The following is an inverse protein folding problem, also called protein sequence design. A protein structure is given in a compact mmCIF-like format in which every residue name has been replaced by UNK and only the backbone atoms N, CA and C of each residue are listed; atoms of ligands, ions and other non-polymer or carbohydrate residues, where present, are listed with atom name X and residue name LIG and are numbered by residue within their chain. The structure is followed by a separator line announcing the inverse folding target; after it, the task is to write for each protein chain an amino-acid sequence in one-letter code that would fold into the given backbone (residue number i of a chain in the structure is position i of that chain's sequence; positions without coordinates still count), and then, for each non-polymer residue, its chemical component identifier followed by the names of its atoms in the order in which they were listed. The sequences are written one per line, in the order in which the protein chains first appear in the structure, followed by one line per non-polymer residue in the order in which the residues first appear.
data_IF_607614181909
#
_entry.id   IF_607614181909
#
_cell.length_a   1.000
_cell.length_b   1.000
_cell.length_c   1.000
_cell.angle_alpha   90.00
_cell.angle_beta   90.00
_cell.angle_gamma   90.00
#
_symmetry.space_group_name_H-M   'P 1'
#
loop_
_entity.id
_entity.type
_entity.pdbx_description
1 polymer ?
#
# COMPACT_ATOMS: atom_id res chain seq x y z
N UNK A 1 -27.22 13.71 -2.14
CA UNK A 1 -27.64 13.79 -3.60
C UNK A 1 -27.30 12.31 -3.67
N UNK A 2 -26.12 11.87 -4.55
CA UNK A 2 -26.03 10.29 -4.61
C UNK A 2 -26.42 9.66 -3.57
N UNK A 3 -26.18 9.25 -2.35
CA UNK A 3 -26.93 8.52 -1.52
C UNK A 3 -27.82 8.15 -1.70
N UNK A 4 -28.96 9.08 -2.12
CA UNK A 4 -30.27 9.78 -1.36
C UNK A 4 -30.96 8.54 -2.99
N UNK A 5 -30.43 8.28 -3.77
CA UNK A 5 -30.71 8.12 -5.21
C UNK A 5 -30.26 6.61 -5.21
N UNK A 6 -29.47 5.99 -4.19
CA UNK A 6 -28.89 5.42 -4.22
C UNK A 6 -30.12 4.30 -3.62
N UNK A 7 -30.71 4.68 -2.47
CA UNK A 7 -31.84 4.29 -1.51
C UNK A 7 -33.14 4.19 -2.09
N UNK A 8 -32.90 5.50 -3.04
CA UNK A 8 -34.30 5.38 -3.73
C UNK A 8 -34.63 4.37 -5.13
N UNK A 9 -33.36 4.11 -5.59
CA UNK A 9 -33.36 3.10 -6.32
C UNK A 9 -32.69 1.84 -6.20
N UNK A 10 -32.40 1.21 -4.92
CA UNK A 10 -31.77 0.20 -4.69
C UNK A 10 -30.48 -0.49 -5.27
N UNK A 11 -29.93 0.66 -5.69
CA UNK A 11 -29.04 0.60 -6.64
C UNK A 11 -27.43 0.66 -5.76
N UNK A 12 -26.63 -0.34 -5.35
CA UNK A 12 -25.27 0.12 -4.55
C UNK A 12 -24.19 0.93 -5.32
N UNK A 13 -23.88 1.77 -5.24
CA UNK A 13 -22.56 3.00 -5.77
C UNK A 13 -21.49 2.71 -5.02
N UNK A 14 -20.33 2.14 -5.76
CA UNK A 14 -19.28 2.14 -5.15
C UNK A 14 -18.47 4.01 -4.98
N UNK A 15 -18.00 4.76 -4.02
CA UNK A 15 -17.63 5.72 -4.05
C UNK A 15 -16.06 5.76 -3.95
N UNK A 16 -15.43 6.29 -4.78
CA UNK A 16 -13.47 6.73 -4.66
C UNK A 16 -13.40 8.26 -4.24
N UNK A 17 -12.69 7.98 -3.01
CA UNK A 17 -11.88 9.21 -2.62
C UNK A 17 -10.50 9.05 -3.63
N UNK A 18 -10.25 10.40 -4.00
CA UNK A 18 -9.15 9.93 -5.30
C UNK A 18 -8.03 11.31 -4.60
N UNK A 19 -6.83 11.02 -4.06
CA UNK A 19 -6.22 12.08 -4.08
C UNK A 19 -4.51 11.81 -5.43
N UNK A 20 -5.24 12.73 -6.58
CA UNK A 20 -5.20 12.66 -7.15
C UNK A 20 -3.42 13.44 -7.46
N UNK A 21 -3.10 13.90 -6.23
CA UNK A 21 -1.88 15.08 -6.23
C UNK A 21 -1.00 14.09 -5.50
N UNK A 22 -1.54 13.07 -5.18
CA UNK A 22 -0.53 12.34 -4.13
C UNK A 22 -0.61 13.32 -2.38
N UNK A 23 -1.32 14.30 -2.25
CA UNK A 23 -0.85 15.73 -1.80
C UNK A 23 -1.85 15.44 -0.69
N UNK A 24 -2.37 14.79 -0.37
CA UNK A 24 -3.09 14.13 0.80
C UNK A 24 -1.83 14.28 2.09
N UNK A 25 -2.49 14.15 3.68
CA UNK A 25 -1.70 14.50 5.00
C UNK A 25 -2.57 13.42 5.87
N UNK A 26 -1.57 12.53 6.47
CA UNK A 26 -2.64 11.40 7.67
C UNK A 26 -2.01 11.63 9.10
N UNK A 27 -1.25 13.29 9.35
CA UNK A 27 -0.86 13.38 10.53
C UNK A 27 -1.89 14.35 11.51
N UNK A 28 -2.01 14.18 12.92
CA UNK A 28 -2.97 14.80 13.62
C UNK A 28 -3.18 16.36 13.39
N UNK A 29 -4.26 16.68 13.16
CA UNK A 29 -4.71 18.18 13.33
C UNK A 29 -4.62 18.63 11.54
N UNK A 30 -4.36 17.26 10.48
CA UNK A 30 -4.42 17.69 9.30
C UNK A 30 -6.02 18.27 9.04
N UNK A 31 -6.21 19.30 8.17
CA UNK A 31 -7.70 19.70 7.77
C UNK A 31 -8.18 19.26 6.51
N UNK A 32 -9.07 19.61 6.20
CA UNK A 32 -10.10 19.34 5.30
C UNK A 32 -9.22 20.89 4.02
N UNK A 33 -8.61 20.51 2.80
CA UNK A 33 -9.69 19.37 2.29
C UNK A 33 -7.95 18.51 2.10
N UNK A 34 -7.10 18.67 2.94
CA UNK A 34 -6.07 17.48 2.49
C UNK A 34 -6.12 16.26 3.35
N UNK A 35 -6.78 16.30 4.90
CA UNK A 35 -6.95 15.72 5.34
C UNK A 35 -7.51 13.76 5.08
N UNK A 36 -6.67 13.06 5.11
CA UNK A 36 -7.17 11.75 4.89
C UNK A 36 -8.01 10.99 5.26
N UNK A 37 -7.96 11.14 6.81
CA UNK A 37 -8.86 10.83 7.75
C UNK A 37 -10.35 11.67 8.02
N UNK A 38 -9.85 13.43 7.79
CA UNK A 38 -11.21 14.51 7.68
C UNK A 38 -11.86 13.85 6.69
N UNK A 39 -11.40 13.37 5.32
CA UNK A 39 -12.13 12.99 3.63
C UNK A 39 -12.61 11.72 4.08
N UNK A 40 -12.44 10.44 4.67
CA UNK A 40 -12.67 9.62 4.99
C UNK A 40 -14.05 9.78 6.22
N UNK A 41 -13.92 10.51 7.12
CA UNK A 41 -14.67 10.65 8.35
C UNK A 41 -16.26 11.46 7.55
N UNK A 42 -16.14 12.39 6.76
CA UNK A 42 -16.84 13.42 5.82
C UNK A 42 -17.76 12.59 5.29
N UNK A 43 -16.96 11.69 4.35
CA UNK A 43 -17.78 11.23 3.06
C UNK A 43 -18.57 9.99 4.22
N UNK A 44 -18.37 9.35 5.23
CA UNK A 44 -19.04 8.12 5.87
C UNK A 44 -20.29 8.46 6.78
N UNK A 45 -19.61 9.89 8.12
CA UNK A 45 -20.81 10.29 8.77
C UNK A 45 -21.56 10.89 8.43
N UNK A 46 -21.12 12.35 7.89
CA UNK A 46 -21.39 13.51 7.00
C UNK A 46 -22.05 13.10 5.78
N UNK A 47 -21.97 12.65 4.54
CA UNK A 47 -22.18 12.25 3.51
C UNK A 47 -22.80 11.02 3.28
N UNK A 48 -22.98 9.92 4.15
CA UNK A 48 -23.50 8.87 4.37
C UNK A 48 -22.92 7.91 3.46
N UNK A 49 -21.76 7.74 3.19
CA UNK A 49 -21.13 6.69 2.34
C UNK A 49 -21.12 5.42 2.96
N UNK A 50 -22.19 4.60 2.59
CA UNK A 50 -21.37 3.07 3.51
C UNK A 50 -20.08 2.63 3.22
N UNK A 51 -19.22 2.48 4.43
CA UNK A 51 -18.16 1.98 4.60
C UNK A 51 -17.64 0.59 3.95
N UNK A 52 -18.38 0.26 3.67
CA UNK A 52 -17.73 -1.16 2.55
C UNK A 52 -17.86 -0.81 1.14
N UNK A 53 -18.97 0.39 0.92
CA UNK A 53 -18.69 1.20 -0.32
C UNK A 53 -17.63 2.15 -0.83
N UNK A 54 -16.85 2.90 0.60
CA UNK A 54 -16.18 3.89 0.11
C UNK A 54 -14.79 2.35 -0.63
N UNK A 55 -13.62 3.56 -1.26
CA UNK A 55 -12.81 2.67 -1.82
C UNK A 55 -11.66 4.35 -1.96
N UNK A 56 -10.29 3.99 -1.61
CA UNK A 56 -9.51 4.99 -1.52
C UNK A 56 -8.36 5.20 -3.00
N UNK A 57 -8.10 5.91 -3.86
CA UNK A 57 -6.95 5.96 -4.84
C UNK A 57 -5.96 6.96 -4.48
N UNK A 58 -5.22 6.74 -3.97
CA UNK A 58 -3.71 7.70 -3.85
C UNK A 58 -3.05 7.71 -4.97
N UNK A 59 -1.96 8.67 -4.91
CA UNK A 59 -0.74 8.53 -5.76
C UNK A 59 0.56 9.01 -4.96
N UNK A 60 1.42 8.97 -5.60
CA UNK A 60 2.25 8.95 -5.17
C UNK A 60 3.77 9.94 -4.52
N UNK A 61 3.13 10.92 -5.58
CA UNK A 61 3.85 12.25 -6.06
C UNK A 61 4.85 12.56 -4.43
N UNK A 62 4.52 12.61 -3.64
CA UNK A 62 5.06 13.02 -2.52
C UNK A 62 5.34 11.50 -1.56
N UNK A 63 5.60 10.10 -2.05
CA UNK A 63 5.89 9.58 -1.19
C UNK A 63 5.04 8.93 0.18
N UNK A 64 3.99 9.73 -0.35
CA UNK A 64 3.14 9.69 1.12
C UNK A 64 1.68 8.54 0.48
N UNK A 65 1.81 7.65 -0.56
CA UNK A 65 0.74 6.55 -0.89
C UNK A 65 0.38 5.65 0.08
N UNK A 66 1.45 4.65 0.22
CA UNK A 66 1.00 3.73 1.42
C UNK A 66 0.12 3.98 2.42
N UNK A 67 1.33 5.20 2.98
CA UNK A 67 0.73 5.46 4.35
C UNK A 67 -0.28 6.25 4.42
N UNK A 68 -1.03 6.96 3.17
CA UNK A 68 -2.30 7.60 2.82
C UNK A 68 -3.45 6.64 2.79
N UNK A 69 -2.93 5.71 2.39
CA UNK A 69 -3.65 4.15 1.77
C UNK A 69 -4.40 3.69 3.08
N UNK A 70 -3.20 3.23 4.38
CA UNK A 70 -2.91 2.28 5.51
C UNK A 70 -4.36 3.71 6.26
N UNK A 71 -4.34 4.97 6.40
CA UNK A 71 -4.72 5.61 7.03
C UNK A 71 -5.97 5.69 6.94
N UNK A 72 -6.63 5.67 5.19
CA UNK A 72 -7.95 5.44 4.89
C UNK A 72 -8.88 4.21 5.31
N UNK A 73 -7.68 3.24 5.29
CA UNK A 73 -8.25 1.64 5.85
C UNK A 73 -8.54 1.92 7.09
N UNK A 74 -7.79 2.37 8.32
CA UNK A 74 -8.31 2.68 9.47
C UNK A 74 -9.38 3.82 9.62
N UNK A 75 -9.87 4.66 8.65
CA UNK A 75 -10.84 5.84 9.24
C UNK A 75 -12.38 5.19 7.92
N UNK A 76 -11.90 4.09 7.28
CA UNK A 76 -13.67 3.71 6.64
C UNK A 76 -13.39 3.26 5.65
N UNK A 77 -12.30 3.31 4.67
CA UNK A 77 -12.39 2.38 3.31
C UNK A 77 -12.49 1.54 3.43
N UNK A 78 -13.16 0.37 2.93
CA UNK A 78 -13.41 -0.84 2.60
C UNK A 78 -12.29 -1.27 1.66
N UNK A 79 -11.79 -0.41 0.63
CA UNK A 79 -10.82 -1.10 -0.33
C UNK A 79 -9.78 -0.14 -0.64
N UNK A 80 -8.80 -0.14 -0.85
CA UNK A 80 -7.63 0.47 -1.30
C UNK A 80 -7.29 -0.12 -2.85
N UNK A 81 -7.78 1.18 -3.79
CA UNK A 81 -7.07 0.55 -4.93
C UNK A 81 -5.78 0.79 -5.45
N UNK A 82 -5.10 -0.45 -5.43
CA UNK A 82 -3.60 -0.60 -5.89
C UNK A 82 -3.12 -0.73 -7.22
N UNK A 83 -2.15 -0.68 -7.60
CA UNK A 83 -1.46 -1.46 -8.73
C UNK A 83 0.00 -2.13 -8.60
N UNK A 84 0.17 -2.68 -8.97
CA UNK A 84 1.37 -4.03 -9.02
C UNK A 84 2.54 -2.77 -9.14
N UNK A 85 3.51 -3.11 -8.08
CA UNK A 85 4.95 -1.84 -7.92
C UNK A 85 4.46 -0.80 -8.07
N UNK A 86 3.49 -0.76 -7.81
CA UNK A 86 2.93 0.90 -7.77
C UNK A 86 2.82 1.51 -9.32
N UNK A 87 3.16 0.58 -10.16
CA UNK A 87 2.76 1.38 -11.24
C UNK A 87 1.84 2.55 -12.04
N UNK A 88 2.00 3.20 -12.12
CA UNK A 88 0.83 4.49 -12.68
C UNK A 88 1.53 6.01 -13.01
N UNK A 89 0.22 6.74 -13.32
CA UNK A 89 0.88 8.23 -14.10
C UNK A 89 1.67 8.52 -13.02
N UNK A 90 2.88 9.91 -13.66
CA UNK A 90 3.68 10.42 -13.17
C UNK A 90 4.68 9.50 -11.72
N UNK A 91 4.81 9.27 -10.74
CA UNK A 91 5.27 8.78 -9.60
C UNK A 91 4.61 7.52 -9.27
N UNK A 92 3.29 7.00 -9.91
CA UNK A 92 2.50 5.67 -9.70
C UNK A 92 1.61 6.21 -8.55
N UNK A 93 1.08 5.31 -8.17
CA UNK A 93 0.00 4.86 -7.43
C UNK A 93 0.10 3.78 -6.05
N UNK A 94 -0.77 3.37 -4.95
CA UNK A 94 0.15 2.44 -4.38
C UNK A 94 0.28 1.70 -4.23
N UNK A 95 1.63 0.98 -4.11
CA UNK A 95 2.07 -0.75 -4.81
C UNK A 95 0.99 -1.31 -4.06
N UNK A 96 0.54 -2.29 -4.69
CA UNK A 96 -0.39 -3.45 -3.75
C UNK A 96 0.35 -4.72 -2.77
N UNK A 97 1.62 -4.67 -2.96
CA UNK A 97 2.56 -5.58 -2.54
C UNK A 97 2.78 -4.64 -0.94
N UNK A 98 2.84 -3.47 -0.97
CA UNK A 98 3.00 -2.64 -0.01
C UNK A 98 1.68 -2.75 1.26
N UNK A 99 0.51 -2.87 0.30
CA UNK A 99 -0.94 -3.01 1.30
C UNK A 99 -1.25 -4.24 1.93
N UNK A 100 -0.48 -5.32 1.02
CA UNK A 100 -0.40 -6.76 1.63
C UNK A 100 -0.11 -6.95 2.70
N UNK A 101 1.22 -6.13 2.61
CA UNK A 101 2.10 -6.27 4.07
C UNK A 101 1.88 -5.53 5.00
N UNK A 102 1.16 -3.86 4.71
CA UNK A 102 0.15 -3.26 5.96
C UNK A 102 -0.73 -3.74 6.19
N UNK A 103 -1.53 -4.75 5.62
CA UNK A 103 -2.65 -5.60 5.61
C UNK A 103 -2.01 -6.48 6.82
N UNK A 104 -1.04 -7.38 6.89
CA UNK A 104 -0.50 -8.04 7.90
C UNK A 104 -0.25 -7.90 8.82
N UNK A 105 0.62 -6.55 8.70
CA UNK A 105 0.98 -5.94 10.24
C UNK A 105 0.09 -5.29 11.08
N UNK A 106 -1.06 -4.95 10.46
CA UNK A 106 -2.59 -4.56 11.10
C UNK A 106 -3.15 -5.75 11.55
N UNK A 107 -3.33 -6.75 11.04
CA UNK A 107 -4.24 -8.19 11.46
C UNK A 107 -3.48 -9.29 12.02
N UNK A 108 -2.24 -9.27 11.93
CA UNK A 108 -1.39 -10.28 12.63
C UNK A 108 -1.09 -11.59 11.35
N UNK A 109 -1.97 -11.87 10.29
CA UNK A 109 -1.91 -12.76 9.07
C UNK A 109 -2.63 -12.19 7.39
N UNK A 110 -2.03 -13.40 6.68
CA UNK A 110 -1.69 -12.96 5.27
C UNK A 110 -3.27 -13.22 5.00
N UNK A 111 -4.16 -14.01 5.50
CA UNK A 111 -5.37 -14.78 5.04
C UNK A 111 -5.60 -15.71 4.30
N UNK A 112 -4.35 -16.49 4.01
CA UNK A 112 -3.94 -17.30 2.85
C UNK A 112 -3.22 -16.83 1.33
N UNK A 113 -2.71 -15.42 1.20
CA UNK A 113 -2.44 -15.04 0.40
C UNK A 113 -0.59 -15.20 0.54
N UNK A 114 -0.29 -16.31 -0.86
CA UNK A 114 1.01 -16.08 -0.66
C UNK A 114 1.65 -15.41 -1.73
N UNK A 115 2.71 -14.56 -0.71
CA UNK A 115 4.03 -13.26 -1.37
C UNK A 115 4.91 -13.66 -1.70
N UNK A 116 5.38 -15.03 -2.03
CA UNK A 116 6.45 -15.16 -2.96
C UNK A 116 6.02 -15.13 -4.02
N UNK A 117 4.76 -15.26 -4.57
CA UNK A 117 4.54 -14.78 -5.63
C UNK A 117 4.64 -13.36 -6.26
N UNK A 118 5.13 -12.31 -5.41
CA UNK A 118 5.14 -10.67 -5.88
C UNK A 118 6.58 -10.92 -6.07
N UNK A 119 7.46 -11.38 -6.43
CA UNK A 119 9.01 -12.00 -6.58
C UNK A 119 8.89 -12.72 -7.58
N UNK A 120 8.24 -13.71 -8.68
CA UNK A 120 7.75 -14.17 -9.55
C UNK A 120 7.05 -13.12 -10.46
N UNK A 121 6.23 -12.15 -9.89
CA UNK A 121 5.33 -11.10 -10.98
C UNK A 121 6.75 -10.03 -10.83
N UNK A 122 7.65 -9.81 -10.06
CA UNK A 122 8.60 -8.64 -10.53
C UNK A 122 9.37 -9.31 -11.90
N UNK A 123 10.34 -10.72 -11.58
CA UNK A 123 10.75 -11.04 -12.78
C UNK A 123 9.98 -11.09 -13.74
N UNK A 124 8.89 -11.39 -13.95
CA UNK A 124 8.61 -11.73 -14.89
C UNK A 124 7.79 -10.64 -15.65
N UNK A 125 7.86 -9.35 -14.56
CA UNK A 125 7.66 -7.87 -15.70
C UNK A 125 8.99 -7.52 -16.50
N UNK A 126 10.13 -7.60 -15.31
CA UNK A 126 11.85 -7.33 -16.45
C UNK A 126 11.69 -8.29 -17.35
N UNK A 127 11.52 -9.52 -17.31
CA UNK A 127 11.87 -10.39 -18.34
C UNK A 127 11.01 -10.58 -19.81
N UNK A 128 9.92 -10.32 -19.54
CA UNK A 128 8.60 -10.23 -20.38
C UNK A 128 7.63 -9.40 -21.14
N UNK A 129 7.61 -8.21 -20.06
CA UNK A 129 7.55 -6.85 -20.13
C UNK A 129 8.65 -5.28 -20.51
N UNK A 130 10.21 -6.07 -20.22
CA UNK A 130 11.28 -4.96 -20.29
C UNK A 130 11.12 -3.93 -19.26
N UNK A 131 10.18 -4.19 -18.17
CA UNK A 131 10.29 -3.58 -16.79
C UNK A 131 11.10 -3.22 -16.24
N UNK A 132 11.86 -2.04 -16.12
CA UNK A 132 13.06 -1.35 -15.47
C UNK A 132 12.71 -1.78 -13.95
N UNK A 133 12.90 -2.10 -13.22
CA UNK A 133 12.37 -2.37 -11.51
C UNK A 133 13.63 -1.15 -11.38
N UNK A 134 13.32 -0.47 -10.42
CA UNK A 134 14.72 0.56 -9.14
C UNK A 134 14.73 -0.34 -8.59
N UNK A 135 16.45 -0.10 -8.18
CA UNK A 135 17.16 -1.41 -7.93
C UNK A 135 16.60 -1.45 -6.22
N UNK A 136 16.05 -0.25 -5.71
CA UNK A 136 15.73 0.13 -4.46
C UNK A 136 14.40 0.25 -4.30
N UNK A 137 13.17 -0.12 -5.04
CA UNK A 137 12.01 -0.10 -4.96
C UNK A 137 11.90 -1.40 -3.53
N UNK A 138 10.93 -1.29 -3.07
CA UNK A 138 10.51 -1.79 -1.62
C UNK A 138 10.40 -3.20 -1.89
N UNK A 139 9.92 -4.30 -1.09
CA UNK A 139 10.19 -5.54 -1.96
C UNK A 139 10.59 -6.41 -2.87
N UNK A 140 11.06 -5.61 -4.17
CA UNK A 140 11.26 -6.31 -5.21
C UNK A 140 12.36 -5.86 -5.99
N UNK A 141 13.08 -4.63 -5.31
CA UNK A 141 14.38 -4.05 -6.08
C UNK A 141 15.49 -5.20 -5.51
N UNK A 142 16.55 -5.08 -6.55
CA UNK A 142 17.79 -6.17 -6.27
C UNK A 142 18.47 -5.47 -4.93
N UNK A 143 18.25 -4.39 -4.07
CA UNK A 143 18.84 -3.88 -3.00
C UNK A 143 17.70 -4.10 -2.06
N UNK A 144 16.65 -4.30 -1.95
CA UNK A 144 15.60 -3.99 -0.95
C UNK A 144 16.12 -5.09 0.28
N UNK A 145 17.15 -5.88 0.44
CA UNK A 145 17.49 -6.94 1.46
C UNK A 145 18.80 -6.77 1.44
N UNK A 146 19.37 -6.01 1.15
CA UNK A 146 20.93 -5.97 0.67
C UNK A 146 21.51 -5.24 1.91
N UNK A 147 22.16 -5.52 2.89
CA UNK A 147 22.79 -4.77 3.92
C UNK A 147 24.73 -4.86 3.64
N UNK A 148 25.41 -3.91 2.96
CA UNK A 148 26.80 -3.57 3.36
C UNK A 148 27.43 -3.07 4.31
N UNK A 149 27.05 -2.56 5.31
CA UNK A 149 27.43 -1.79 6.52
C UNK A 149 28.15 -2.90 7.39
N UNK A 150 29.30 -3.17 7.48
CA UNK A 150 29.98 -4.23 8.09
C UNK A 150 29.12 -4.95 9.36
N UNK A 151 29.10 -4.01 10.28
CA UNK A 151 28.70 -3.78 11.81
C UNK A 151 26.93 -4.62 11.43
N UNK A 152 26.00 -3.83 10.50
CA UNK A 152 25.22 -4.20 10.11
C UNK A 152 25.03 -5.98 9.63
N UNK A 153 26.01 -6.35 8.60
CA UNK A 153 25.77 -7.24 7.86
C UNK A 153 26.65 -9.02 8.79
N UNK A 154 27.32 -8.54 9.96
CA UNK A 154 27.55 -9.15 11.03
C UNK A 154 26.50 -9.42 11.88
N UNK A 155 25.66 -8.42 12.20
CA UNK A 155 24.21 -8.52 12.85
C UNK A 155 23.38 -9.55 12.44
N UNK A 156 22.84 -9.17 11.21
CA UNK A 156 22.51 -9.88 10.15
C UNK A 156 22.82 -11.59 9.84
N UNK A 157 24.50 -11.28 9.48
CA UNK A 157 24.51 -13.86 9.96
C UNK A 157 24.22 -14.45 11.08
N UNK A 158 24.28 -13.29 12.45
CA UNK A 158 23.92 -13.95 13.50
C UNK A 158 22.95 -14.46 14.03
N UNK A 159 21.89 -13.53 13.65
CA UNK A 159 20.37 -13.21 13.83
C UNK A 159 19.39 -11.58 12.39
N UNK A 160 18.85 -12.59 11.48
CA UNK A 160 18.01 -11.59 10.37
C UNK A 160 17.27 -10.77 11.04
N UNK A 161 16.75 -11.25 12.24
CA UNK A 161 15.49 -10.45 13.17
C UNK A 161 15.89 -9.03 13.16
N UNK A 162 17.19 -8.82 13.37
CA UNK A 162 18.04 -7.49 14.54
C UNK A 162 17.73 -6.76 13.50
N UNK A 163 17.94 -6.84 11.82
CA UNK A 163 17.59 -5.98 10.74
C UNK A 163 16.14 -6.18 10.12
N UNK A 164 15.67 -7.26 9.97
CA UNK A 164 14.49 -7.21 9.13
C UNK A 164 13.02 -7.69 9.86
N UNK A 165 12.32 -7.04 10.11
CA UNK A 165 11.06 -7.23 10.62
C UNK A 165 10.22 -8.57 10.34
N UNK A 166 10.59 -9.06 9.33
CA UNK A 166 9.81 -10.48 8.74
C UNK A 166 11.36 -10.93 7.73
N UNK A 167 10.97 -12.73 7.47
CA UNK A 167 12.11 -13.43 6.82
C UNK A 167 11.37 -13.32 6.21
N UNK A 168 12.53 -12.30 4.91
CA UNK A 168 11.99 -12.07 3.19
C UNK A 168 12.74 -13.38 2.49
N UNK A 169 12.87 -14.75 3.33
CA UNK A 169 13.49 -15.92 2.69
C UNK A 169 11.79 -16.78 2.44
N UNK A 170 11.47 -16.40 3.91
CA UNK A 170 10.40 -17.38 3.80
C UNK A 170 8.83 -16.55 3.16
N UNK A 171 8.64 -15.44 2.81
CA UNK A 171 8.09 -14.23 2.48
C UNK A 171 7.86 -13.45 1.17
N UNK A 172 9.12 -14.06 0.45
CA UNK A 172 9.17 -13.20 -0.52
C UNK A 172 10.70 -14.32 -1.85
N UNK A 173 10.83 -15.25 -1.25
CA UNK A 173 11.47 -15.88 -1.81
C UNK A 173 12.98 -15.36 -1.59
N UNK A 174 13.57 -14.52 -0.65
CA UNK A 174 14.39 -13.31 -1.41
C UNK A 174 15.14 -13.56 -0.20
N UNK A 175 16.28 -14.08 0.17
CA UNK A 175 17.32 -14.24 1.22
C UNK A 175 18.33 -13.09 1.18
N UNK A 176 18.39 -12.73 2.58
CA UNK A 176 19.05 -11.75 3.39
C UNK A 176 20.50 -11.62 2.45
N UNK A 177 21.12 -10.73 1.61
CA UNK A 177 22.06 -10.33 1.20
C UNK A 177 23.24 -9.44 2.03
N UNK A 178 24.56 -9.82 2.16
CA UNK A 178 25.46 -9.27 2.72
C UNK A 178 26.60 -9.02 2.17
#
# INVERSE_FOLDING_TARGET
ELMKLMEEYKIPVKTRACDTMGYGVNFAGAVIPRSVQGICYGLTKHAGVPSELLEWHGHNDFYKAVANSTTAWLYGASAINCSLFGIGERTGNTPLEAMIFEYAQLTGKLDGADTTVITELSEYFQKELDYVMPPRTPFVGKNFNVTRAGIHADGLLKNEEIYNIFDTDKFLNRPVLV
#
